data_IF_874185727855
#
_entry.id   IF_874185727855
#
_cell.length_a   1.000
_cell.length_b   1.000
_cell.length_c   1.000
_cell.angle_alpha   90.00
_cell.angle_beta   90.00
_cell.angle_gamma   90.00
#
_symmetry.space_group_name_H-M   'P 1'
#
loop_
_entity.id
_entity.type
_entity.pdbx_description
1 polymer ?
#
# COMPACT_ATOMS: atom_id res chain seq x y z
N UNK A 1 -40.56 -0.02 -29.41
CA UNK A 1 -41.00 -0.44 -28.13
C UNK A 1 -39.73 -1.56 -27.15
N UNK A 2 -39.59 -2.35 -28.14
CA UNK A 2 -38.34 -3.22 -27.42
C UNK A 2 -37.11 -2.52 -27.02
N UNK A 3 -36.14 -1.99 -27.74
CA UNK A 3 -35.20 -1.10 -27.03
C UNK A 3 -35.37 -0.44 -25.61
N UNK A 4 -36.46 0.07 -25.93
CA UNK A 4 -36.95 0.90 -24.37
C UNK A 4 -37.13 0.26 -23.13
N UNK A 5 -37.27 -1.14 -23.40
CA UNK A 5 -37.98 -2.23 -22.68
C UNK A 5 -36.23 -3.08 -21.96
N UNK A 6 -35.54 -3.25 -23.11
CA UNK A 6 -34.34 -3.76 -22.40
C UNK A 6 -33.16 -2.90 -21.89
N UNK A 7 -33.26 -1.20 -22.45
CA UNK A 7 -33.07 -0.70 -22.04
C UNK A 7 -33.34 0.43 -20.39
N UNK A 8 -34.30 0.05 -19.70
CA UNK A 8 -35.06 -0.09 -18.75
C UNK A 8 -34.26 -1.23 -17.88
N UNK A 9 -34.75 -2.43 -18.52
CA UNK A 9 -33.73 -3.89 -17.29
C UNK A 9 -32.38 -3.38 -17.08
N UNK A 10 -31.60 -2.57 -18.26
CA UNK A 10 -30.34 -2.86 -18.25
C UNK A 10 -30.22 -2.03 -16.49
N UNK A 11 -30.41 -0.82 -16.95
CA UNK A 11 -30.95 0.65 -15.63
C UNK A 11 -31.10 0.00 -14.21
N UNK A 12 -32.45 -0.74 -14.25
CA UNK A 12 -32.54 -1.28 -13.33
C UNK A 12 -31.79 -2.30 -12.47
N UNK A 13 -31.03 -3.37 -13.47
CA UNK A 13 -29.96 -4.14 -12.89
C UNK A 13 -28.64 -3.76 -12.66
N UNK A 14 -28.12 -2.87 -13.00
CA UNK A 14 -27.19 -1.63 -13.17
C UNK A 14 -27.44 -0.99 -11.37
N UNK A 15 -28.36 -0.74 -11.48
CA UNK A 15 -29.22 0.10 -10.50
C UNK A 15 -28.88 -0.78 -8.62
N UNK A 16 -29.40 -1.98 -9.08
CA UNK A 16 -29.63 -3.10 -8.13
C UNK A 16 -28.16 -3.88 -7.46
N UNK A 17 -27.19 -3.75 -9.18
CA UNK A 17 -25.80 -4.29 -8.61
C UNK A 17 -25.13 -2.62 -7.39
N UNK A 18 -25.33 -1.24 -8.15
CA UNK A 18 -25.32 -0.44 -7.09
C UNK A 18 -25.23 -0.97 -5.84
N UNK A 19 -27.09 -0.48 -5.96
CA UNK A 19 -27.08 -0.67 -4.42
C UNK A 19 -26.97 -1.45 -3.36
N UNK A 20 -26.36 -3.07 -4.08
CA UNK A 20 -26.00 -3.96 -3.32
C UNK A 20 -24.78 -3.87 -2.81
N UNK A 21 -24.10 -3.41 -3.83
CA UNK A 21 -22.20 -3.34 -3.46
C UNK A 21 -22.31 -2.14 -2.47
N UNK A 22 -23.33 -1.18 -2.09
CA UNK A 22 -23.14 0.12 -1.36
C UNK A 22 -23.10 -0.76 0.06
N UNK A 23 -24.07 -1.98 0.01
CA UNK A 23 -24.63 -2.56 1.02
C UNK A 23 -23.31 -3.23 1.75
N UNK A 24 -22.80 -3.69 1.00
CA UNK A 24 -20.98 -4.86 0.70
C UNK A 24 -19.83 -3.73 1.67
N UNK A 25 -19.96 -2.79 0.42
CA UNK A 25 -18.79 -1.45 1.35
C UNK A 25 -19.00 -1.37 2.34
N UNK A 26 -20.61 -0.44 2.53
CA UNK A 26 -20.74 -0.02 4.40
C UNK A 26 -20.32 -1.36 5.49
N UNK A 27 -20.65 -3.30 4.97
CA UNK A 27 -20.05 -3.48 5.84
C UNK A 27 -18.65 -4.05 6.00
N UNK A 28 -18.50 -3.41 5.08
CA UNK A 28 -16.63 -3.86 4.71
C UNK A 28 -15.89 -2.75 5.55
N UNK A 29 -16.32 -1.23 6.00
CA UNK A 29 -16.04 -0.32 6.29
C UNK A 29 -16.45 -0.08 7.72
N UNK A 30 -17.26 -0.86 8.24
CA UNK A 30 -17.59 -1.58 9.47
C UNK A 30 -17.14 -2.26 10.72
N UNK A 31 -16.65 -3.18 9.62
CA UNK A 31 -15.42 -4.40 9.82
C UNK A 31 -14.39 -3.50 10.50
N UNK A 32 -13.43 -2.82 9.03
CA UNK A 32 -12.68 -2.27 9.75
C UNK A 32 -12.74 -1.62 10.50
N UNK A 33 -13.44 -0.60 10.77
CA UNK A 33 -13.28 -0.03 12.14
C UNK A 33 -13.65 -0.88 13.66
N UNK A 34 -14.42 -1.72 13.25
CA UNK A 34 -14.42 -2.55 14.58
C UNK A 34 -13.08 -3.24 14.49
N UNK A 35 -12.24 -3.85 13.34
CA UNK A 35 -11.06 -4.39 13.49
C UNK A 35 -9.96 -3.14 13.80
N UNK A 36 -10.04 -1.44 13.96
CA UNK A 36 -9.14 -0.84 14.35
C UNK A 36 -9.30 -0.90 16.08
N UNK A 37 -10.67 -0.82 16.38
CA UNK A 37 -11.22 -0.43 17.53
C UNK A 37 -10.48 -1.47 18.50
N UNK A 38 -10.50 -3.13 17.53
CA UNK A 38 -10.03 -4.44 18.75
C UNK A 38 -8.52 -4.37 18.75
N UNK A 39 -7.67 -3.80 17.73
CA UNK A 39 -6.44 -3.31 17.34
C UNK A 39 -6.32 -2.34 18.75
N UNK A 40 -6.81 -1.24 18.42
CA UNK A 40 -6.22 -0.52 19.96
C UNK A 40 -6.52 -0.83 21.04
N UNK A 41 -7.46 -1.64 21.26
CA UNK A 41 -7.69 -2.29 22.35
C UNK A 41 -6.48 -3.30 22.81
N UNK A 42 -6.12 -4.01 22.16
CA UNK A 42 -5.38 -4.86 22.26
C UNK A 42 -3.92 -4.57 22.35
N UNK A 43 -3.38 -3.03 21.91
CA UNK A 43 -2.39 -2.78 21.91
C UNK A 43 -1.95 -1.74 23.12
N UNK A 44 -3.27 -1.02 23.68
CA UNK A 44 -3.33 -0.10 24.62
C UNK A 44 -3.49 -0.75 26.40
N UNK A 45 -4.16 -2.21 26.28
CA UNK A 45 -4.16 -3.11 27.45
C UNK A 45 -3.53 -4.03 27.59
N UNK A 46 -2.72 -4.29 26.62
CA UNK A 46 -1.73 -5.97 27.06
C UNK A 46 -0.10 -5.24 27.82
N UNK A 47 -0.59 -5.73 28.95
CA UNK A 47 0.70 -6.02 29.55
C UNK A 47 2.07 -6.29 28.21
N UNK A 48 3.06 -4.99 27.98
CA UNK A 48 4.46 -5.37 27.51
C UNK A 48 5.65 -5.73 28.84
N UNK A 49 5.32 -6.20 29.61
CA UNK A 49 5.92 -6.56 30.85
C UNK A 49 6.92 -7.98 30.55
N UNK A 50 8.09 -7.25 30.54
CA UNK A 50 9.15 -8.76 30.35
C UNK A 50 9.14 -9.65 31.19
N UNK A 51 9.06 -11.15 30.54
CA UNK A 51 8.78 -12.16 31.70
C UNK A 51 10.29 -11.97 33.04
N UNK A 52 9.89 -12.46 33.52
CA UNK A 52 10.55 -12.13 35.09
C UNK A 52 12.35 -12.96 34.61
N UNK A 53 12.11 -13.83 33.96
CA UNK A 53 13.46 -14.52 33.49
C UNK A 53 14.13 -13.46 32.91
N UNK A 54 13.93 -12.59 31.71
CA UNK A 54 14.79 -11.71 31.08
C UNK A 54 14.88 -9.98 31.29
N UNK A 55 14.27 -10.28 32.51
CA UNK A 55 14.86 -9.03 33.69
C UNK A 55 16.78 -8.18 33.91
N UNK A 56 17.05 -7.73 34.13
CA UNK A 56 18.40 -7.03 33.80
C UNK A 56 19.46 -8.03 33.16
N UNK A 57 18.65 -8.77 31.88
CA UNK A 57 19.82 -9.42 31.07
C UNK A 57 19.88 -8.01 29.99
N UNK A 58 20.44 -8.33 29.00
CA UNK A 58 21.01 -7.53 27.66
C UNK A 58 19.65 -7.07 26.79
N UNK A 59 18.85 -8.09 27.08
CA UNK A 59 17.71 -8.10 26.60
C UNK A 59 16.76 -6.90 27.24
N UNK A 60 16.89 -6.22 28.40
CA UNK A 60 16.16 -5.42 29.38
C UNK A 60 16.08 -3.72 28.60
N UNK A 61 15.43 -3.31 28.31
CA UNK A 61 15.60 -2.45 28.02
C UNK A 61 16.00 -1.11 29.43
N UNK A 62 15.63 -1.14 30.39
CA UNK A 62 16.08 -0.45 31.86
C UNK A 62 17.51 -0.84 31.55
N UNK A 63 18.14 -1.67 31.01
CA UNK A 63 19.38 -1.35 31.17
C UNK A 63 20.52 -0.73 30.30
N UNK A 64 19.60 0.06 29.23
CA UNK A 64 20.21 1.05 28.46
C UNK A 64 19.39 2.07 28.23
N UNK A 65 18.47 2.38 29.10
CA UNK A 65 17.29 3.29 28.86
C UNK A 65 16.96 4.11 30.00
N UNK A 66 17.08 5.51 30.16
CA UNK A 66 16.26 6.33 31.30
C UNK A 66 14.97 5.83 31.41
N UNK A 67 14.06 5.48 32.84
CA UNK A 67 12.85 5.46 32.76
C UNK A 67 11.70 6.63 31.91
N UNK A 68 12.22 7.92 31.43
CA UNK A 68 11.55 8.73 30.93
C UNK A 68 11.51 8.31 29.45
N UNK A 69 12.75 7.41 28.33
CA UNK A 69 13.35 7.16 27.52
C UNK A 69 12.40 5.98 27.33
N UNK A 70 12.52 5.08 28.08
CA UNK A 70 11.28 3.84 28.20
C UNK A 70 10.25 4.16 27.66
N UNK A 71 9.52 5.37 28.89
CA UNK A 71 8.45 5.52 28.19
C UNK A 71 7.79 6.06 27.51
N UNK A 72 8.66 7.01 26.54
CA UNK A 72 8.43 7.41 25.27
C UNK A 72 8.69 6.77 24.39
N UNK A 73 9.48 5.75 24.22
CA UNK A 73 10.02 4.84 23.12
C UNK A 73 8.36 3.96 23.13
N UNK A 74 8.07 3.38 24.14
CA UNK A 74 6.68 2.40 24.42
C UNK A 74 5.59 3.18 24.22
N UNK A 75 5.29 4.79 24.19
CA UNK A 75 4.34 4.97 23.33
C UNK A 75 4.57 5.56 22.08
N UNK A 76 5.63 5.99 21.80
CA UNK A 76 5.85 5.75 20.47
C UNK A 76 5.50 4.52 19.05
N UNK A 77 5.96 3.72 19.84
CA UNK A 77 6.33 1.73 19.25
C UNK A 77 4.51 2.19 19.17
N UNK A 78 3.77 1.99 20.53
CA UNK A 78 2.27 1.53 20.46
C UNK A 78 1.67 2.09 19.28
N UNK A 79 1.71 3.82 19.02
CA UNK A 79 1.19 4.47 17.90
C UNK A 79 1.52 4.36 16.42
N UNK A 80 2.77 3.62 16.26
CA UNK A 80 3.16 3.27 15.32
C UNK A 80 2.91 2.12 15.17
N UNK A 81 2.73 0.84 15.76
CA UNK A 81 2.36 -0.50 15.62
C UNK A 81 0.85 -0.36 15.19
N UNK A 82 0.13 0.74 16.08
CA UNK A 82 -1.49 0.49 15.64
C UNK A 82 -1.50 1.27 13.86
N UNK A 83 -1.05 2.44 13.73
CA UNK A 83 -1.05 3.05 12.53
C UNK A 83 -0.67 1.90 11.71
N UNK A 84 0.52 0.66 12.11
CA UNK A 84 1.07 0.23 10.96
C UNK A 84 -0.43 -1.11 10.68
N UNK A 85 -1.05 -1.51 11.84
CA UNK A 85 -2.35 -2.71 11.74
C UNK A 85 -3.12 -2.02 10.84
N UNK A 86 -3.41 -0.49 11.22
CA UNK A 86 -4.27 0.10 10.07
C UNK A 86 -4.07 0.34 8.89
N UNK A 87 -2.61 0.69 8.73
CA UNK A 87 -2.34 0.70 7.21
C UNK A 87 -2.44 -0.58 6.43
N UNK A 88 -2.15 -1.66 6.68
CA UNK A 88 -2.23 -2.76 5.84
C UNK A 88 -3.56 -3.10 5.32
N UNK A 89 -4.19 -2.87 6.06
CA UNK A 89 -6.19 -3.46 5.67
C UNK A 89 -6.80 -2.12 4.96
N UNK A 90 -6.27 -1.21 5.33
CA UNK A 90 -6.73 0.03 4.56
C UNK A 90 -6.37 0.62 2.81
N UNK A 91 -5.21 -0.25 2.65
CA UNK A 91 -4.70 -0.57 1.76
C UNK A 91 -5.75 -1.57 0.46
N UNK A 92 -5.89 -2.63 0.95
CA UNK A 92 -6.63 -3.46 0.73
C UNK A 92 -8.23 -2.84 0.82
N UNK A 93 -8.84 -2.48 1.85
CA UNK A 93 -9.85 -2.16 1.24
C UNK A 93 -10.26 -0.26 0.67
N UNK A 94 -9.14 0.25 0.11
CA UNK A 94 -9.03 0.99 -0.69
C UNK A 94 -9.55 0.32 -2.06
N UNK A 95 -8.52 -0.69 -2.27
CA UNK A 95 -8.70 -1.57 -3.80
C UNK A 95 -10.38 -2.56 -3.75
N UNK A 96 -10.91 -2.78 -2.69
CA UNK A 96 -12.20 -3.67 -2.34
C UNK A 96 -13.10 -2.52 -2.93
N UNK A 97 -12.98 -0.68 -2.10
CA UNK A 97 -14.02 -0.08 -2.36
C UNK A 97 -14.05 0.30 -3.95
N UNK A 98 -13.18 0.89 -4.28
CA UNK A 98 -12.80 1.40 -6.00
C UNK A 98 -13.26 0.11 -6.87
N UNK A 99 -12.86 -1.09 -6.50
CA UNK A 99 -13.91 -2.34 -7.25
C UNK A 99 -15.32 -2.07 -7.35
N UNK A 100 -15.79 -2.64 -5.79
CA UNK A 100 -17.56 -2.34 -5.44
C UNK A 100 -18.32 -1.21 -5.96
N UNK A 101 -17.65 0.09 -5.44
CA UNK A 101 -18.16 1.30 -6.41
C UNK A 101 -17.84 1.06 -8.26
N UNK A 102 -17.83 0.20 -8.37
CA UNK A 102 -17.20 0.58 -10.36
C UNK A 102 -16.25 1.20 -10.61
N UNK A 103 -15.69 2.45 -9.64
CA UNK A 103 -14.52 3.32 -9.92
C UNK A 103 -13.72 2.97 -11.43
N UNK A 104 -13.36 1.34 -10.89
CA UNK A 104 -12.21 0.88 -11.78
C UNK A 104 -13.16 0.20 -13.24
N UNK A 105 -14.14 -0.15 -13.18
CA UNK A 105 -14.75 0.37 -14.62
C UNK A 105 -14.91 1.10 -15.05
N UNK A 106 -15.53 2.40 -14.26
CA UNK A 106 -15.72 3.79 -15.02
C UNK A 106 -14.33 4.42 -15.27
N UNK A 107 -13.20 4.14 -14.91
CA UNK A 107 -11.58 4.60 -15.16
C UNK A 107 -11.33 3.63 -16.47
N UNK A 108 -11.33 2.37 -16.42
CA UNK A 108 -11.56 1.50 -17.94
C UNK A 108 -12.43 1.95 -19.00
N UNK A 109 -13.56 2.14 -18.93
CA UNK A 109 -14.07 3.12 -19.99
C UNK A 109 -13.83 4.10 -20.49
N UNK A 110 -13.10 5.14 -19.64
CA UNK A 110 -12.80 6.30 -19.58
C UNK A 110 -11.52 6.30 -20.42
N UNK A 111 -10.64 4.95 -19.98
CA UNK A 111 -9.57 4.88 -20.77
C UNK A 111 -9.68 4.08 -22.35
N UNK A 112 -10.68 3.62 -22.49
CA UNK A 112 -10.88 2.76 -23.51
C UNK A 112 -11.29 3.86 -24.67
N UNK A 113 -12.06 5.01 -23.92
CA UNK A 113 -12.45 6.08 -25.44
C UNK A 113 -11.43 6.91 -25.15
N UNK A 114 -10.58 7.16 -24.44
CA UNK A 114 -8.81 7.77 -24.78
C UNK A 114 -8.07 7.51 -26.03
N UNK A 115 -7.33 6.57 -26.13
CA UNK A 115 -6.30 5.46 -26.74
C UNK A 115 -7.22 3.97 -27.12
N UNK A 116 -7.27 4.37 -28.81
CA UNK A 116 -7.57 2.74 -28.94
C UNK A 116 -6.23 1.88 -28.80
N UNK A 117 -4.86 1.93 -28.99
CA UNK A 117 -3.70 1.17 -28.71
C UNK A 117 -3.65 0.39 -27.68
N UNK A 118 -3.77 -0.91 -27.30
CA UNK A 118 -4.01 -1.96 -26.18
C UNK A 118 -2.37 -1.58 -25.08
N UNK A 119 -1.22 -1.47 -25.75
CA UNK A 119 -0.38 -1.01 -24.75
C UNK A 119 -0.19 0.07 -23.95
N UNK A 120 -0.92 1.27 -24.75
CA UNK A 120 -1.27 2.60 -23.65
C UNK A 120 -2.19 2.48 -22.84
N UNK A 121 -3.58 1.61 -23.60
CA UNK A 121 -4.51 2.42 -22.23
C UNK A 121 -4.15 1.21 -21.41
N UNK A 122 -3.64 0.20 -20.82
CA UNK A 122 -3.24 -0.76 -19.69
C UNK A 122 -1.81 0.52 -19.36
N UNK A 123 -1.14 1.09 -19.44
CA UNK A 123 -0.41 2.16 -19.15
C UNK A 123 -0.93 3.17 -18.59
N UNK A 124 -2.01 3.90 -19.15
CA UNK A 124 -3.01 4.84 -18.54
C UNK A 124 -3.65 4.16 -17.28
N UNK A 125 -4.32 3.05 -17.49
CA UNK A 125 -4.93 2.36 -16.80
C UNK A 125 -4.56 2.59 -15.28
N UNK A 126 -2.93 1.79 -15.41
CA UNK A 126 -2.09 1.99 -14.53
C UNK A 126 -1.93 2.92 -13.40
N UNK A 127 -1.63 4.07 -14.50
CA UNK A 127 -1.08 5.59 -14.31
C UNK A 127 -2.35 5.69 -13.10
N UNK A 128 -3.52 6.21 -13.20
CA UNK A 128 -4.30 6.70 -12.95
C UNK A 128 -5.28 6.13 -11.68
N UNK A 129 -5.17 4.38 -11.79
CA UNK A 129 -5.73 3.81 -10.85
C UNK A 129 -4.46 3.49 -9.51
N UNK A 130 -3.31 4.01 -9.79
CA UNK A 130 -2.26 4.01 -8.54
C UNK A 130 -2.16 5.57 -8.50
N UNK A 131 -2.74 6.25 -8.68
CA UNK A 131 -2.51 7.75 -8.34
C UNK A 131 -3.78 8.04 -7.49
N UNK A 132 -4.89 7.37 -7.89
CA UNK A 132 -6.04 7.51 -7.20
C UNK A 132 -5.48 6.37 -5.28
N UNK A 133 -4.81 5.48 -5.89
CA UNK A 133 -4.04 4.88 -4.33
C UNK A 133 -3.45 5.83 -3.78
N UNK A 134 -2.37 6.17 -4.44
CA UNK A 134 -1.57 6.98 -3.84
C UNK A 134 -2.21 8.75 -2.53
N UNK A 135 -3.07 8.91 -3.46
CA UNK A 135 -3.96 10.12 -3.13
C UNK A 135 -4.61 9.57 -1.70
N UNK A 136 -5.52 8.16 -2.03
CA UNK A 136 -6.11 8.31 -0.67
C UNK A 136 -4.91 7.59 0.37
N UNK A 137 -3.58 7.16 0.42
CA UNK A 137 -2.85 6.65 1.14
C UNK A 137 -1.65 7.68 1.67
N UNK A 138 -1.78 9.08 1.06
CA UNK A 138 -0.69 10.52 1.28
C UNK A 138 -1.39 10.59 2.67
N UNK A 139 -2.37 11.04 2.97
CA UNK A 139 -3.08 11.47 4.11
C UNK A 139 -2.40 10.69 5.49
N UNK A 140 -2.36 9.14 5.60
CA UNK A 140 -2.08 8.01 6.37
C UNK A 140 -0.40 7.95 6.42
N UNK A 141 0.04 8.28 5.38
CA UNK A 141 1.79 8.30 5.39
C UNK A 141 2.18 9.79 5.92
N UNK A 142 1.31 10.53 5.57
CA UNK A 142 1.77 12.18 6.46
C UNK A 142 1.39 11.88 7.80
N UNK A 143 0.54 11.00 8.20
CA UNK A 143 0.13 11.00 10.02
C UNK A 143 1.57 10.07 10.28
N UNK A 144 1.74 9.24 9.77
CA UNK A 144 3.21 8.31 10.27
C UNK A 144 4.19 9.11 10.16
N UNK A 145 4.81 9.93 9.01
CA UNK A 145 5.97 10.77 8.91
C UNK A 145 6.01 12.22 10.15
N UNK A 146 4.46 12.93 10.10
CA UNK A 146 4.20 13.50 11.46
C UNK A 146 4.57 12.81 12.83
N UNK A 147 4.22 11.87 13.11
CA UNK A 147 4.00 11.00 14.40
C UNK A 147 5.90 10.80 14.43
N UNK A 148 6.87 10.16 13.34
CA UNK A 148 7.83 10.16 13.50
C UNK A 148 9.07 11.62 13.94
N UNK A 149 7.82 12.30 13.20
CA UNK A 149 8.79 13.70 13.02
C UNK A 149 8.54 14.80 15.01
N UNK A 150 7.30 14.02 15.23
CA UNK A 150 6.67 14.66 16.79
C UNK A 150 7.59 13.94 17.89
N UNK A 151 8.26 12.79 17.91
CA UNK A 151 9.43 12.06 18.69
C UNK A 151 10.67 12.48 18.26
N UNK A 152 11.05 13.29 17.29
CA UNK A 152 12.08 13.71 17.26
C UNK A 152 12.99 12.35 16.25
N UNK A 153 12.42 11.16 16.05
CA UNK A 153 13.21 10.57 15.14
C UNK A 153 13.64 10.96 13.53
N UNK A 154 13.02 11.66 12.94
CA UNK A 154 13.20 12.21 11.67
C UNK A 154 13.00 13.71 11.90
N UNK A 155 14.14 14.23 11.24
CA UNK A 155 14.56 15.40 10.93
C UNK A 155 14.40 15.98 9.70
N UNK A 156 14.01 15.02 8.91
CA UNK A 156 13.38 15.12 7.47
C UNK A 156 12.70 16.30 7.41
N UNK A 157 12.76 17.47 6.12
CA UNK A 157 11.84 18.51 5.98
C UNK A 157 10.44 18.02 4.91
N UNK A 158 9.42 18.42 5.64
CA UNK A 158 8.20 18.50 4.29
C UNK A 158 8.40 18.26 2.97
N UNK A 159 8.91 19.04 1.95
CA UNK A 159 9.66 18.68 0.93
C UNK A 159 10.25 17.93 0.89
N UNK A 160 11.69 17.30 1.28
CA UNK A 160 12.00 16.17 1.29
C UNK A 160 10.96 15.31 1.27
N UNK A 161 10.17 15.10 2.25
CA UNK A 161 9.19 13.76 2.42
C UNK A 161 8.80 13.67 1.07
N UNK A 162 8.11 15.32 0.86
CA UNK A 162 7.21 14.75 -0.38
C UNK A 162 7.72 14.36 -1.49
N UNK A 163 9.16 14.68 -2.13
CA UNK A 163 9.19 14.66 -2.92
C UNK A 163 10.06 12.80 -3.21
N UNK A 164 10.11 12.25 -2.00
CA UNK A 164 11.13 10.85 -1.60
C UNK A 164 9.37 10.09 -2.15
N UNK A 165 7.87 10.55 -1.35
CA UNK A 165 6.93 9.87 -2.09
C UNK A 165 6.71 9.70 -2.97
N UNK A 166 6.47 10.97 -4.29
CA UNK A 166 6.42 11.25 -5.23
C UNK A 166 7.20 9.95 -6.18
N UNK A 167 9.07 10.24 -5.51
CA UNK A 167 9.80 9.36 -6.52
C UNK A 167 9.54 8.25 -6.11
N UNK A 168 8.97 7.03 -5.09
CA UNK A 168 8.52 6.24 -4.55
C UNK A 168 7.49 5.48 -5.92
N UNK A 169 6.67 6.74 -5.55
CA UNK A 169 4.60 6.70 -6.47
C UNK A 169 5.30 6.66 -8.19
N UNK A 170 6.70 7.31 -8.83
CA UNK A 170 6.88 7.11 -10.21
C UNK A 170 7.81 5.60 -10.43
N UNK A 171 8.65 5.28 -9.40
CA UNK A 171 8.95 3.97 -8.95
C UNK A 171 8.32 2.53 -9.12
N UNK A 172 7.62 2.34 -8.18
CA UNK A 172 6.27 1.86 -7.78
C UNK A 172 5.51 1.48 -9.37
N UNK A 173 5.04 2.49 -9.80
CA UNK A 173 4.27 2.65 -11.10
C UNK A 173 4.81 2.01 -11.99
N UNK A 174 6.02 2.63 -12.78
CA UNK A 174 6.80 1.89 -13.59
C UNK A 174 7.07 1.17 -13.16
N UNK A 175 7.71 -0.10 -12.32
CA UNK A 175 7.75 -0.97 -12.11
C UNK A 175 6.36 -2.15 -12.31
N UNK A 176 4.96 -1.86 -11.60
CA UNK A 176 4.18 -2.06 -12.15
C UNK A 176 3.88 -2.25 -13.31
N UNK A 177 3.92 -1.19 -14.16
CA UNK A 177 3.42 -1.17 -15.61
C UNK A 177 4.61 -1.84 -16.02
N UNK A 178 6.00 -2.29 -15.92
CA UNK A 178 6.33 -3.14 -16.63
C UNK A 178 6.21 -4.76 -16.50
N UNK A 179 5.89 -5.02 -15.02
CA UNK A 179 5.54 -6.20 -14.46
C UNK A 179 4.06 -6.88 -15.71
N UNK A 180 3.27 -5.62 -15.41
CA UNK A 180 1.39 -6.02 -15.56
C UNK A 180 1.66 -6.15 -17.43
N UNK A 181 2.78 -5.63 -18.03
CA UNK A 181 2.89 -5.46 -19.77
C UNK A 181 4.30 -6.40 -20.41
N UNK A 182 4.93 -7.12 -19.21
CA UNK A 182 5.47 -9.24 -19.14
C UNK A 182 4.94 -10.11 -18.41
N UNK A 183 3.73 -9.62 -17.70
CA UNK A 183 2.96 -10.60 -17.63
C UNK A 183 1.62 -10.96 -18.66
N UNK A 184 1.44 -9.53 -19.21
CA UNK A 184 -0.18 -9.96 -19.91
C UNK A 184 0.89 -10.63 -21.67
N UNK A 185 2.00 -9.94 -21.91
CA UNK A 185 2.90 -10.27 -22.75
C UNK A 185 2.72 -12.48 -23.02
N UNK A 186 3.19 -12.36 -21.88
CA UNK A 186 3.54 -14.46 -21.25
C UNK A 186 1.94 -14.75 -21.25
N UNK A 187 1.10 -14.30 -20.75
CA UNK A 187 -0.46 -14.69 -21.16
C UNK A 187 -0.50 -14.94 -22.83
N UNK A 188 -0.81 -14.08 -23.25
CA UNK A 188 -0.61 -14.18 -24.64
C UNK A 188 0.01 -14.89 -25.37
N UNK A 189 1.02 -15.53 -24.57
CA UNK A 189 1.96 -16.50 -25.51
C UNK A 189 1.58 -17.88 -25.08
N UNK A 190 1.20 -18.02 -24.10
CA UNK A 190 1.23 -19.33 -23.14
C UNK A 190 0.14 -19.82 -22.67
N UNK A 191 -0.59 -19.52 -22.99
CA UNK A 191 -2.14 -19.77 -22.30
C UNK A 191 -2.76 -20.83 -21.23
N UNK A 192 -1.82 -21.82 -21.30
CA UNK A 192 -1.75 -23.27 -20.24
C UNK A 192 -0.69 -23.06 -19.69
N UNK A 193 0.43 -22.69 -19.79
CA UNK A 193 1.78 -22.59 -19.07
C UNK A 193 2.19 -21.51 -18.49
N UNK A 194 1.80 -20.34 -18.89
CA UNK A 194 2.16 -18.88 -18.32
C UNK A 194 2.78 -18.92 -16.89
N UNK A 195 2.07 -19.60 -16.08
CA UNK A 195 2.53 -19.30 -14.67
C UNK A 195 3.75 -20.21 -13.92
N UNK A 196 4.49 -20.99 -14.77
CA UNK A 196 5.48 -22.02 -14.66
C UNK A 196 6.68 -20.78 -15.40
N UNK A 197 6.38 -20.46 -16.93
CA UNK A 197 7.29 -18.67 -16.82
C UNK A 197 6.74 -17.66 -16.38
N UNK A 198 6.29 -17.06 -15.66
CA UNK A 198 6.27 -16.45 -14.72
C UNK A 198 6.78 -16.78 -13.34
N UNK A 199 7.22 -17.62 -12.76
CA UNK A 199 7.93 -18.43 -11.98
C UNK A 199 9.05 -18.16 -12.20
N UNK A 200 9.61 -18.66 -13.36
CA UNK A 200 10.91 -18.83 -14.00
C UNK A 200 11.71 -17.68 -14.30
N UNK A 201 10.61 -17.02 -14.42
CA UNK A 201 11.35 -14.99 -14.97
C UNK A 201 11.00 -14.62 -13.63
N UNK A 202 9.95 -14.67 -12.68
CA UNK A 202 10.48 -14.00 -10.98
C UNK A 202 11.60 -14.46 -10.64
N UNK A 203 12.25 -15.40 -10.40
CA UNK A 203 13.05 -15.72 -9.44
C UNK A 203 14.64 -14.93 -10.09
N UNK A 204 14.70 -14.87 -10.85
CA UNK A 204 15.89 -14.20 -11.84
C UNK A 204 15.93 -12.61 -11.36
N UNK A 205 14.67 -12.30 -11.83
CA UNK A 205 14.05 -10.63 -11.42
C UNK A 205 13.88 -10.60 -10.24
N UNK A 206 13.65 -11.35 -9.39
CA UNK A 206 13.96 -10.97 -7.29
C UNK A 206 15.65 -11.02 -7.19
N UNK A 207 16.36 -11.59 -7.79
CA UNK A 207 17.72 -11.79 -7.66
C UNK A 207 18.49 -10.60 -8.02
N UNK A 208 17.71 -10.01 -9.07
CA UNK A 208 18.31 -8.93 -9.23
C UNK A 208 18.35 -7.44 -8.79
N UNK A 209 16.67 -7.60 -8.64
CA UNK A 209 16.63 -6.52 -7.77
C UNK A 209 16.96 -6.42 -6.46
N UNK A 210 17.06 -7.65 -5.61
CA UNK A 210 18.26 -7.83 -4.34
C UNK A 210 19.08 -7.30 -4.36
N UNK A 211 19.92 -7.58 -5.79
CA UNK A 211 21.37 -7.31 -6.02
C UNK A 211 21.31 -5.98 -6.66
N UNK A 212 20.68 -5.68 -7.28
CA UNK A 212 20.55 -3.69 -7.03
C UNK A 212 20.45 -3.42 -5.96
N UNK A 213 19.72 -3.27 -4.96
CA UNK A 213 19.54 -2.45 -3.89
C UNK A 213 20.22 -2.66 -3.13
N UNK A 214 21.11 -3.40 -3.05
CA UNK A 214 22.44 -3.92 -2.08
C UNK A 214 23.85 -3.10 -3.13
N UNK A 215 23.40 -2.60 -4.46
CA UNK A 215 24.58 -1.84 -5.49
C UNK A 215 24.69 -0.19 -4.71
N UNK A 216 22.95 0.11 -5.12
CA UNK A 216 22.40 1.69 -4.54
C UNK A 216 22.78 1.96 -3.09
N UNK A 217 22.73 0.31 -2.07
CA UNK A 217 23.64 0.90 -0.66
C UNK A 217 25.16 0.95 -0.47
N UNK A 218 25.87 0.55 -1.06
CA UNK A 218 27.36 0.79 -1.59
C UNK A 218 27.51 1.75 -2.03
N UNK A 219 26.77 2.46 -2.79
CA UNK A 219 27.31 3.62 -3.64
C UNK A 219 27.09 4.76 -2.47
N UNK A 220 25.79 4.91 -1.82
CA UNK A 220 25.34 5.77 -0.72
C UNK A 220 25.96 6.19 0.27
N UNK A 221 26.84 4.55 0.77
CA UNK A 221 27.67 4.49 2.21
C UNK A 221 28.68 5.38 1.61
N UNK A 222 29.20 4.79 0.40
CA UNK A 222 30.60 5.41 -0.33
C UNK A 222 30.73 6.87 -0.17
N UNK A 223 29.46 7.81 -0.66
CA UNK A 223 29.14 9.01 -0.87
C UNK A 223 29.47 9.50 0.96
N UNK A 224 28.80 9.08 1.90
CA UNK A 224 28.68 9.52 3.27
C UNK A 224 30.58 9.87 4.14
N UNK A 225 30.95 8.63 3.22
CA UNK A 225 32.59 8.67 3.82
C UNK A 225 33.22 9.73 3.69
N UNK A 226 32.96 10.91 2.72
CA UNK A 226 33.77 11.84 2.33
C UNK A 226 32.94 13.02 2.88
N UNK A 227 33.51 13.28 4.29
CA UNK A 227 33.35 14.43 4.98
C UNK A 227 33.97 15.46 3.87
N UNK A 228 33.15 16.62 3.45
CA UNK A 228 33.49 17.94 4.06
C UNK A 228 33.34 18.58 5.17
#
# INVERSE_FOLDING_TARGET
MAKLITLKIAVLVAKKEVASNEKVVRWILFIYVLYGIGMAWYLFVADTSIPPEWKGTSADPSTFLTSREQMLSEEYSRWKDLLFFLAVPYEWLIYFCLLALGVAKALQTWVERATKWFTLRSVLYVFWLSLIVAAFSLPLNFVGYHLSRAYGISTQSVSSWLKDELTNFFVDTVLFMLIATVLYWLLRRFERRWWLYAWVLCVPFMIFLCSFSRFTEKTVTKQKRFPF
#
